data_IF_215679616158
#
_entry.id   IF_215679616158
#
_cell.length_a   1.000
_cell.length_b   1.000
_cell.length_c   1.000
_cell.angle_alpha   90.00
_cell.angle_beta   90.00
_cell.angle_gamma   90.00
#
_symmetry.space_group_name_H-M   'P 1'
#
loop_
_entity.id
_entity.type
_entity.pdbx_description
1 polymer ?
#
# COMPACT_ATOMS: atom_id res chain seq x y z
N UNK A 1 -6.99 -23.90 -16.73
CA UNK A 1 -8.03 -23.53 -17.42
C UNK A 1 -8.35 -21.96 -17.09
N UNK A 2 -7.97 -20.97 -17.82
CA UNK A 2 -8.36 -19.50 -17.41
C UNK A 2 -9.74 -19.28 -17.87
N UNK A 3 -10.43 -19.20 -17.29
CA UNK A 3 -12.02 -18.82 -17.48
C UNK A 3 -11.98 -17.34 -18.62
N UNK A 4 -12.79 -17.09 -19.29
CA UNK A 4 -12.16 -16.10 -20.09
C UNK A 4 -12.85 -14.98 -19.82
N UNK A 5 -13.78 -15.10 -18.75
CA UNK A 5 -14.56 -14.16 -17.79
C UNK A 5 -13.35 -13.14 -17.06
N UNK A 6 -12.11 -13.71 -17.08
CA UNK A 6 -11.16 -13.19 -16.00
C UNK A 6 -10.30 -12.11 -16.95
N UNK A 7 -10.41 -11.71 -18.33
CA UNK A 7 -9.81 -10.77 -18.75
C UNK A 7 -10.69 -9.75 -19.07
N UNK A 8 -11.44 -9.67 -18.10
CA UNK A 8 -12.38 -8.08 -18.02
C UNK A 8 -12.18 -7.75 -16.36
N UNK A 9 -11.46 -8.49 -15.80
CA UNK A 9 -10.87 -7.76 -14.32
C UNK A 9 -9.34 -7.90 -14.55
N UNK A 10 -8.71 -6.80 -13.27
CA UNK A 10 -7.80 -6.52 -13.76
C UNK A 10 -6.72 -6.84 -12.02
N UNK A 11 -7.44 -7.58 -11.51
CA UNK A 11 -7.04 -8.46 -10.22
C UNK A 11 -5.29 -9.26 -10.65
N UNK A 12 -4.68 -8.39 -9.62
CA UNK A 12 -3.17 -9.24 -9.57
C UNK A 12 -2.33 -8.62 -10.39
N UNK A 13 -3.00 -7.19 -11.60
CA UNK A 13 -2.35 -6.68 -12.26
C UNK A 13 -1.54 -5.33 -11.70
N UNK A 14 -0.82 -5.20 -12.04
CA UNK A 14 -0.41 -3.47 -11.82
C UNK A 14 -0.59 -2.08 -12.86
N UNK A 15 -1.20 -1.26 -11.82
CA UNK A 15 -1.55 0.03 -12.90
C UNK A 15 -0.39 1.06 -12.27
N UNK A 16 -0.18 1.55 -13.78
CA UNK A 16 1.39 2.57 -13.72
C UNK A 16 0.46 3.76 -14.03
N UNK A 17 0.62 4.65 -13.36
CA UNK A 17 0.18 5.92 -13.48
C UNK A 17 0.72 6.74 -14.70
N UNK A 18 0.27 7.48 -16.09
CA UNK A 18 0.81 8.28 -16.62
C UNK A 18 1.10 9.33 -16.47
N UNK A 19 2.01 9.92 -17.22
CA UNK A 19 2.81 11.51 -16.89
C UNK A 19 1.62 12.52 -16.53
N UNK A 20 0.20 12.46 -17.74
CA UNK A 20 -0.33 12.51 -17.47
C UNK A 20 -2.19 12.96 -16.94
N UNK A 21 -1.58 11.87 -16.31
CA UNK A 21 -2.86 11.69 -15.06
C UNK A 21 -3.59 13.09 -14.68
N UNK A 22 -2.79 14.18 -14.00
CA UNK A 22 -3.47 15.52 -13.68
C UNK A 22 -4.07 15.07 -12.44
N UNK A 23 -4.02 14.55 -11.62
CA UNK A 23 -4.76 14.01 -10.05
C UNK A 23 -2.89 14.06 -9.43
N UNK A 24 -2.41 14.96 -8.90
CA UNK A 24 -1.07 14.70 -8.29
C UNK A 24 -0.91 13.19 -7.34
N UNK A 25 -1.76 13.24 -6.14
CA UNK A 25 -2.06 11.87 -5.86
C UNK A 25 -1.46 10.84 -6.26
N UNK A 26 -1.87 10.58 -7.82
CA UNK A 26 -1.77 9.08 -8.39
C UNK A 26 -0.36 9.02 -9.09
N UNK A 27 0.02 10.67 -9.37
CA UNK A 27 1.64 10.92 -9.58
C UNK A 27 2.73 10.16 -9.95
N UNK A 28 3.17 9.59 -10.98
CA UNK A 28 4.30 8.39 -10.83
C UNK A 28 3.72 7.21 -9.51
N UNK A 29 2.41 7.09 -9.37
CA UNK A 29 2.41 5.82 -8.89
C UNK A 29 2.16 4.79 -9.28
N UNK A 30 2.69 3.62 -8.77
CA UNK A 30 2.46 1.95 -8.82
C UNK A 30 1.34 1.85 -8.26
N UNK A 31 0.28 0.91 -8.64
CA UNK A 31 -0.78 0.53 -7.94
C UNK A 31 -1.00 -0.99 -7.81
N UNK A 32 -0.75 -1.71 -6.82
CA UNK A 32 -1.21 -3.26 -7.09
C UNK A 32 -2.91 -3.51 -6.49
N UNK A 33 -3.72 -4.23 -8.17
CA UNK A 33 -5.41 -4.25 -8.13
C UNK A 33 -5.27 -5.57 -6.76
N UNK A 34 -5.85 -5.26 -5.85
CA UNK A 34 -6.10 -6.39 -4.89
C UNK A 34 -7.22 -7.22 -5.41
N UNK A 35 -8.05 -6.62 -5.76
CA UNK A 35 -9.53 -7.23 -6.16
C UNK A 35 -10.51 -6.30 -7.13
N UNK A 36 -10.90 -6.69 -8.21
CA UNK A 36 -11.56 -5.54 -8.86
C UNK A 36 -12.61 -6.49 -9.49
N UNK A 37 -13.90 -6.38 -9.43
CA UNK A 37 -15.10 -6.87 -9.74
C UNK A 37 -16.11 -5.43 -10.18
N UNK A 38 -17.76 -5.76 -10.38
CA UNK A 38 -18.40 -5.11 -11.35
C UNK A 38 -18.80 -3.93 -10.82
N UNK A 39 -18.74 -3.95 -8.76
CA UNK A 39 -18.73 -3.09 -7.66
C UNK A 39 -17.96 -1.99 -7.97
N UNK A 40 -16.51 -2.28 -8.24
CA UNK A 40 -15.60 -1.52 -7.47
C UNK A 40 -13.87 -2.45 -8.21
N UNK A 41 -12.86 -1.38 -7.56
CA UNK A 41 -11.24 -1.98 -7.60
C UNK A 41 -11.45 -1.54 -6.21
N UNK A 42 -10.21 -2.37 -5.58
CA UNK A 42 -9.21 -2.25 -4.32
C UNK A 42 -7.99 -2.50 -4.65
N UNK A 43 -7.01 -1.54 -4.38
CA UNK A 43 -5.91 -1.29 -4.84
C UNK A 43 -5.04 -0.91 -3.71
N UNK A 44 -3.26 -1.32 -3.74
CA UNK A 44 -2.55 -0.47 -2.78
C UNK A 44 -1.30 -0.05 -3.64
N UNK A 45 -1.07 1.31 -3.15
CA UNK A 45 0.08 2.07 -4.05
C UNK A 45 1.21 1.28 -3.38
N UNK A 46 2.26 0.80 -3.92
CA UNK A 46 2.98 0.37 -3.18
C UNK A 46 4.91 0.49 -3.70
N UNK A 47 4.82 2.39 -3.98
CA UNK A 47 6.05 2.78 -4.42
C UNK A 47 5.72 4.41 -3.83
N UNK A 48 4.65 4.57 -2.73
CA UNK A 48 5.05 5.42 -2.51
C UNK A 48 5.18 5.67 -1.00
N UNK A 49 6.43 6.22 -0.21
CA UNK A 49 7.08 6.18 1.33
C UNK A 49 6.04 7.16 2.15
N UNK A 50 5.46 6.91 3.21
CA UNK A 50 4.58 7.59 4.18
C UNK A 50 5.81 8.06 4.85
N UNK A 51 6.57 9.21 4.39
CA UNK A 51 7.81 9.97 5.25
C UNK A 51 7.27 10.37 6.47
N UNK A 52 6.07 10.54 7.08
CA UNK A 52 5.76 11.51 8.30
C UNK A 52 5.98 10.29 9.03
N UNK A 53 5.69 8.87 8.67
CA UNK A 53 5.53 7.54 9.63
C UNK A 53 6.15 6.64 9.85
N UNK A 54 6.66 6.56 11.06
CA UNK A 54 7.95 5.60 11.42
C UNK A 54 6.65 4.31 11.84
N UNK A 55 7.31 3.12 11.24
CA UNK A 55 6.69 1.76 11.51
C UNK A 55 6.68 1.96 13.55
N UNK A 56 7.58 1.85 13.89
CA UNK A 56 7.91 2.19 15.03
C UNK A 56 6.18 2.75 15.63
N UNK A 57 5.77 4.03 15.17
CA UNK A 57 4.64 4.89 15.69
C UNK A 57 3.52 4.16 15.92
N UNK A 58 3.29 3.62 14.59
CA UNK A 58 1.96 3.01 13.92
C UNK A 58 1.69 2.11 14.68
N UNK A 59 3.21 0.78 14.84
CA UNK A 59 2.70 -0.14 16.10
C UNK A 59 1.92 -0.22 17.18
N UNK A 60 2.65 1.23 18.26
CA UNK A 60 2.37 1.95 19.41
C UNK A 60 0.40 2.31 18.86
N UNK A 61 0.20 3.16 17.69
CA UNK A 61 -1.02 3.50 17.59
C UNK A 61 -2.01 2.24 17.64
N UNK A 62 -1.62 1.34 17.01
CA UNK A 62 -2.25 -0.27 16.79
C UNK A 62 -2.18 -0.61 18.39
N UNK A 63 -1.52 -0.42 19.09
CA UNK A 63 -1.68 -0.94 20.17
C UNK A 63 -0.89 -2.75 20.48
N UNK A 64 0.55 -3.12 19.43
CA UNK A 64 0.50 -3.56 18.87
C UNK A 64 2.36 -3.96 19.62
N UNK A 65 2.72 -2.42 20.11
CA UNK A 65 3.43 -2.30 20.93
C UNK A 65 3.10 -1.40 22.31
N UNK A 66 3.46 -2.43 23.49
CA UNK A 66 3.22 -1.38 24.82
C UNK A 66 3.80 -0.23 24.79
N UNK A 67 3.47 0.84 25.28
CA UNK A 67 4.07 2.38 25.49
C UNK A 67 5.26 1.94 26.54
N UNK A 68 6.13 1.17 27.14
CA UNK A 68 7.01 1.26 27.69
C UNK A 68 7.99 0.81 27.09
N UNK A 69 9.42 1.31 26.96
CA UNK A 69 10.64 1.49 26.68
C UNK A 69 11.29 0.18 26.48
N UNK A 70 10.83 -1.25 27.36
CA UNK A 70 11.38 -2.42 27.57
C UNK A 70 11.52 -3.59 26.08
N UNK A 71 10.58 -3.00 25.48
CA UNK A 71 10.87 -3.86 24.17
C UNK A 71 11.73 -3.78 22.92
N UNK A 72 12.31 -3.69 23.05
CA UNK A 72 13.40 -3.52 22.06
C UNK A 72 12.80 -4.23 20.74
N UNK A 73 12.43 -3.29 19.62
CA UNK A 73 11.62 -3.94 18.41
C UNK A 73 13.25 -3.94 17.49
N UNK A 74 13.06 -5.49 17.01
CA UNK A 74 14.65 -5.79 16.16
C UNK A 74 14.94 -4.42 15.28
N UNK A 75 16.20 -4.29 14.85
CA UNK A 75 16.86 -3.38 14.12
C UNK A 75 15.98 -2.97 12.34
N UNK A 76 15.65 -4.43 12.39
CA UNK A 76 15.42 -4.35 10.75
C UNK A 76 13.84 -3.80 10.56
N UNK A 77 13.15 -4.06 12.10
CA UNK A 77 12.11 -4.12 12.33
C UNK A 77 11.64 -1.89 12.28
N UNK A 78 12.65 -1.39 12.61
CA UNK A 78 12.21 0.13 12.73
C UNK A 78 12.68 0.33 11.42
N UNK A 79 13.91 0.12 11.05
CA UNK A 79 14.04 0.54 9.43
C UNK A 79 13.20 0.43 8.61
N UNK A 80 12.04 -0.09 8.64
CA UNK A 80 10.85 -1.20 7.81
C UNK A 80 10.14 0.55 7.59
N UNK A 81 10.15 1.00 6.04
CA UNK A 81 9.23 1.70 5.74
C UNK A 81 8.07 1.51 5.65
N UNK A 82 7.25 2.74 6.23
CA UNK A 82 5.82 2.68 5.47
C UNK A 82 4.96 3.39 4.46
N UNK A 83 4.37 2.24 3.22
CA UNK A 83 4.22 3.02 2.57
C UNK A 83 2.60 3.51 2.45
N UNK A 84 2.01 4.34 1.74
CA UNK A 84 0.68 5.13 1.49
C UNK A 84 0.19 4.50 0.63
N UNK A 85 -0.93 3.68 0.86
CA UNK A 85 -1.83 2.84 0.22
C UNK A 85 -2.76 3.46 -0.83
N UNK A 86 -2.99 4.28 -0.39
CA UNK A 86 -3.66 5.05 -1.08
C UNK A 86 -4.36 6.67 -0.78
N UNK A 87 -5.23 7.55 -1.27
CA UNK A 87 -5.99 8.44 -0.60
C UNK A 87 -6.52 8.85 0.48
#
# INVERSE_FOLDING_TARGET
MIDKTDQLFLRGQLLVASPGIGDERFSRTVIYLCAHSVEGAMGLIVNKPAEEIKFSDLLQQLNLLPKSEDIQIPPNIREMTVLRGGP
#
